data_IF_305071460205
#
_entry.id   IF_305071460205
#
_cell.length_a   1.000
_cell.length_b   1.000
_cell.length_c   1.000
_cell.angle_alpha   90.00
_cell.angle_beta   90.00
_cell.angle_gamma   90.00
#
_symmetry.space_group_name_H-M   'P 1'
#
loop_
_entity.id
_entity.type
_entity.pdbx_description
1 polymer ?
#
# COMPACT_ATOMS: atom_id res chain seq x y z
N UNK A 1 -2.41 -4.18 -8.86
CA UNK A 1 -2.85 -2.57 -9.48
C UNK A 1 -2.19 -1.61 -8.72
N UNK A 2 -2.29 -2.18 -7.31
CA UNK A 2 -1.95 -0.44 -6.31
C UNK A 2 -0.32 -0.46 -6.20
N UNK A 3 0.26 -1.32 -6.39
CA UNK A 3 1.93 -1.56 -6.46
C UNK A 3 2.46 -1.17 -7.63
N UNK A 4 2.12 -0.81 -8.69
CA UNK A 4 2.53 0.11 -9.68
C UNK A 4 2.24 1.27 -9.82
N UNK A 5 1.14 1.83 -8.66
CA UNK A 5 0.62 3.32 -8.59
C UNK A 5 1.90 3.83 -7.33
N UNK A 6 1.82 3.23 -6.23
CA UNK A 6 2.68 3.33 -5.10
C UNK A 6 4.31 3.77 -6.22
N UNK A 7 4.56 3.13 -6.74
CA UNK A 7 6.43 3.14 -7.27
C UNK A 7 6.32 4.41 -7.81
N UNK A 8 4.99 4.38 -9.10
CA UNK A 8 5.54 5.55 -10.33
C UNK A 8 5.51 6.67 -9.42
N UNK A 9 4.67 6.72 -8.54
CA UNK A 9 4.01 8.17 -7.37
C UNK A 9 5.79 8.68 -6.42
N UNK A 10 6.47 7.48 -6.24
CA UNK A 10 7.61 7.71 -5.45
C UNK A 10 7.27 7.75 -4.15
N UNK A 11 6.21 6.99 -3.61
CA UNK A 11 5.29 7.19 -2.57
C UNK A 11 6.12 6.61 -1.22
N UNK A 12 6.53 7.64 0.22
CA UNK A 12 7.92 7.42 0.87
C UNK A 12 8.96 8.04 0.59
N UNK A 13 9.76 8.00 2.06
CA UNK A 13 11.16 8.16 1.62
C UNK A 13 12.22 7.09 0.91
N UNK A 14 13.09 7.35 0.07
CA UNK A 14 13.98 7.20 -0.36
C UNK A 14 14.82 5.93 0.94
N UNK A 15 15.06 4.96 0.70
CA UNK A 15 15.81 3.77 1.51
C UNK A 15 14.81 3.52 2.99
N UNK A 16 13.73 4.12 2.89
CA UNK A 16 13.31 3.80 4.30
C UNK A 16 12.04 3.18 4.22
N UNK A 17 11.44 3.02 2.71
CA UNK A 17 9.87 2.12 2.82
C UNK A 17 9.02 2.55 3.72
N UNK A 18 8.79 3.55 3.67
CA UNK A 18 7.93 4.31 5.18
C UNK A 18 6.63 4.43 4.26
N UNK A 19 6.25 4.53 3.19
CA UNK A 19 5.16 4.95 2.57
C UNK A 19 4.06 4.11 2.29
N UNK A 20 2.83 4.71 2.58
CA UNK A 20 1.43 3.76 2.77
C UNK A 20 0.16 4.12 0.99
N UNK A 21 -0.04 3.35 0.60
CA UNK A 21 -1.14 4.00 -0.17
C UNK A 21 -2.54 3.41 -0.08
N UNK A 22 -3.44 4.43 0.28
CA UNK A 22 -4.67 3.81 0.19
C UNK A 22 -5.54 4.06 -0.81
N UNK A 23 -5.86 3.02 -1.50
CA UNK A 23 -6.73 3.24 -3.04
C UNK A 23 -8.09 2.44 -2.12
N UNK A 24 -9.04 3.63 -2.91
CA UNK A 24 -10.92 3.34 -2.42
C UNK A 24 -11.40 3.16 -4.33
N UNK A 25 -11.78 1.98 -4.32
CA UNK A 25 -12.83 1.91 -5.47
C UNK A 25 -14.76 2.96 -5.13
N UNK A 26 -14.96 3.97 -5.19
CA UNK A 26 -16.09 4.31 -4.98
C UNK A 26 -17.16 3.53 -5.37
N UNK A 27 -17.15 3.05 -6.50
CA UNK A 27 -18.40 2.26 -7.39
C UNK A 27 -18.13 0.61 -6.85
N UNK A 28 -17.35 0.05 -6.71
CA UNK A 28 -17.64 -1.05 -5.82
C UNK A 28 -17.35 -0.92 -4.30
N UNK A 29 -16.82 -0.02 -3.72
CA UNK A 29 -16.73 0.29 -2.21
C UNK A 29 -15.50 -1.00 -1.43
N UNK A 30 -14.65 -0.99 -2.62
CA UNK A 30 -13.52 -1.97 -2.37
C UNK A 30 -12.11 -1.01 -1.35
N UNK A 31 -11.70 -1.22 -1.13
CA UNK A 31 -10.75 -0.55 -0.92
C UNK A 31 -9.40 -1.39 -0.15
N UNK A 32 -8.23 -1.03 -0.82
CA UNK A 32 -6.70 -1.12 -0.79
C UNK A 32 -5.90 -0.79 -0.44
N UNK A 33 -4.91 -1.58 0.43
CA UNK A 33 -3.61 -0.61 1.25
C UNK A 33 -2.85 -1.63 0.85
N UNK A 34 -1.33 -0.52 0.30
CA UNK A 34 -0.23 -1.16 -0.24
C UNK A 34 1.05 -0.32 0.41
N UNK A 35 1.22 -0.99 1.29
CA UNK A 35 3.03 -0.63 2.15
C UNK A 35 3.94 -0.91 1.80
N UNK A 36 4.87 0.06 2.17
CA UNK A 36 6.40 -0.58 1.43
C UNK A 36 6.76 -1.64 2.78
N UNK A 37 8.20 -1.76 2.62
CA UNK A 37 8.46 -3.18 3.05
C UNK A 37 9.17 -2.74 4.62
N UNK A 38 9.51 -1.04 5.21
CA UNK A 38 9.99 -0.75 6.18
C UNK A 38 8.76 -0.38 7.30
N UNK A 39 7.49 -0.55 7.41
CA UNK A 39 6.60 -0.92 7.94
C UNK A 39 6.11 -2.11 7.91
N UNK A 40 6.09 -3.23 7.40
CA UNK A 40 5.52 -4.59 8.40
C UNK A 40 5.84 -4.67 9.43
N UNK A 41 6.41 -4.40 10.56
CA UNK A 41 6.15 -4.32 11.83
C UNK A 41 5.70 -3.21 12.57
N UNK A 42 5.22 -1.98 11.94
CA UNK A 42 4.13 -1.33 12.56
C UNK A 42 2.97 -1.59 12.00
N UNK A 43 2.77 -2.01 10.70
CA UNK A 43 0.94 -1.97 10.33
C UNK A 43 1.21 -3.69 10.43
N UNK A 44 1.39 -4.60 10.73
CA UNK A 44 1.11 -6.00 11.00
C UNK A 44 -0.02 -6.72 10.16
N UNK A 45 -0.96 -6.05 9.41
CA UNK A 45 -2.13 -6.47 9.40
C UNK A 45 -2.85 -5.54 8.18
N UNK A 46 -1.86 -4.62 7.47
CA UNK A 46 -2.49 -3.99 6.28
C UNK A 46 -1.99 -5.10 4.90
N UNK A 47 -0.86 -6.00 5.18
CA UNK A 47 -0.61 -6.94 3.86
C UNK A 47 -1.84 -7.98 3.29
N UNK A 48 -2.90 -7.93 4.57
CA UNK A 48 -4.39 -8.68 3.96
C UNK A 48 -4.77 -8.23 3.07
N UNK A 49 -4.27 -8.06 1.53
CA UNK A 49 -4.75 -7.78 0.47
C UNK A 49 -4.38 -9.67 -0.45
N UNK A 50 -4.26 -10.60 0.33
CA UNK A 50 -3.70 -11.76 -0.45
C UNK A 50 -5.38 -12.68 -0.57
N UNK A 51 -5.89 -11.85 -1.16
CA UNK A 51 -7.00 -12.65 -1.35
C UNK A 51 -7.73 -12.57 -2.63
N UNK A 52 -7.90 -13.67 -3.94
CA UNK A 52 -8.04 -13.42 -4.87
C UNK A 52 -9.41 -13.01 -5.22
#
# INVERSE_FOLDING_TARGET
>A
MGIVIYTKWGIGEKGKGNGVLITVAMDNKRTWITTGYGLEGIIPDATAGSGW
#
